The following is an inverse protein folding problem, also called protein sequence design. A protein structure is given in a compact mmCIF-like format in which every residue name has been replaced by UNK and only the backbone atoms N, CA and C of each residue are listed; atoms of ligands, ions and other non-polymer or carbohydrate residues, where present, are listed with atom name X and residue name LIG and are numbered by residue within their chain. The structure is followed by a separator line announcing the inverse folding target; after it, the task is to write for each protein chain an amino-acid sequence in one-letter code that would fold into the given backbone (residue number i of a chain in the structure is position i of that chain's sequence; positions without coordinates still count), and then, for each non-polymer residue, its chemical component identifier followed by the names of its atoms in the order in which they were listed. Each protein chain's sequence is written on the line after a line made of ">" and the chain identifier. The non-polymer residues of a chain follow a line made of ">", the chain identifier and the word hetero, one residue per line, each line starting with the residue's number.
data_IF_744826556687
#
_entry.id   IF_744826556687
#
_cell.length_a   1.000
_cell.length_b   1.000
_cell.length_c   1.000
_cell.angle_alpha   90.00
_cell.angle_beta   90.00
_cell.angle_gamma   90.00
#
_symmetry.space_group_name_H-M   'P 1'
#
loop_
_entity.id
_entity.type
_entity.pdbx_description
1 polymer ?
#
# COMPACT_ATOMS: atom_id res chain seq x y z
N UNK A 1 -17.14 2.33 -14.76
CA UNK A 1 -16.50 2.83 -13.33
C UNK A 1 -16.26 4.24 -13.64
N UNK A 2 -16.78 5.19 -12.53
CA UNK A 2 -16.64 6.27 -12.93
C UNK A 2 -14.47 6.78 -12.46
N UNK A 3 -14.41 7.63 -14.05
CA UNK A 3 -12.76 7.93 -14.04
C UNK A 3 -12.31 8.62 -12.70
N UNK A 4 -13.00 8.84 -11.80
CA UNK A 4 -12.85 9.70 -10.37
C UNK A 4 -11.96 8.84 -9.97
N UNK A 5 -12.64 7.58 -9.11
CA UNK A 5 -12.44 6.40 -8.63
C UNK A 5 -10.86 5.84 -9.29
N UNK A 6 -10.77 6.07 -10.26
CA UNK A 6 -9.28 5.46 -11.01
C UNK A 6 -8.36 5.93 -10.80
N UNK A 7 -9.04 7.53 -10.96
CA UNK A 7 -7.46 8.64 -10.13
C UNK A 7 -7.59 8.87 -9.41
N UNK A 8 -8.34 8.90 -8.11
CA UNK A 8 -8.32 8.97 -6.52
C UNK A 8 -7.35 7.42 -6.14
N UNK A 9 -7.71 6.41 -6.73
CA UNK A 9 -6.54 4.95 -6.44
C UNK A 9 -5.44 5.28 -6.74
N UNK A 10 -5.43 6.04 -8.17
CA UNK A 10 -4.01 5.91 -8.81
C UNK A 10 -3.05 7.08 -8.19
N UNK A 11 -3.58 7.93 -7.82
CA UNK A 11 -3.13 9.19 -6.94
C UNK A 11 -2.79 8.21 -5.45
N UNK A 12 -3.32 7.77 -4.77
CA UNK A 12 -3.26 6.88 -3.71
C UNK A 12 -1.81 6.10 -4.26
N UNK A 13 -1.75 5.46 -5.01
CA UNK A 13 -0.81 4.27 -5.54
C UNK A 13 0.52 4.85 -5.64
N UNK A 14 0.27 6.38 -6.25
CA UNK A 14 1.62 6.92 -7.10
C UNK A 14 2.39 7.76 -5.50
N UNK A 15 1.45 8.01 -4.74
CA UNK A 15 2.34 8.13 -3.53
C UNK A 15 2.70 7.55 -2.59
N UNK A 16 1.94 6.63 -2.48
CA UNK A 16 2.13 5.40 -1.79
C UNK A 16 3.83 4.60 -2.22
N UNK A 17 4.05 4.64 -3.61
CA UNK A 17 5.20 4.26 -4.17
C UNK A 17 6.10 5.05 -4.03
N UNK A 18 5.97 6.64 -4.21
CA UNK A 18 7.12 7.91 -3.47
C UNK A 18 7.59 7.67 -2.62
N UNK A 19 7.03 7.13 -1.22
CA UNK A 19 7.42 7.08 0.15
C UNK A 19 8.09 5.28 -0.16
N UNK A 20 7.59 4.53 -0.43
CA UNK A 20 8.57 3.39 -0.37
C UNK A 20 9.65 3.80 -1.13
N UNK A 21 9.86 4.35 -2.15
CA UNK A 21 11.47 4.35 -2.73
C UNK A 21 12.07 5.92 -2.03
N UNK A 22 11.27 6.59 -1.75
CA UNK A 22 11.92 7.50 -0.43
C UNK A 22 12.75 6.92 0.82
N UNK A 23 11.92 5.54 1.05
CA UNK A 23 12.21 5.46 2.56
C UNK A 23 13.44 3.69 2.11
N UNK A 24 13.45 3.34 0.70
CA UNK A 24 14.42 2.38 0.28
C UNK A 24 15.87 3.57 0.08
N UNK A 25 15.31 4.43 -0.46
CA UNK A 25 16.91 5.14 -1.21
C UNK A 25 17.42 5.66 0.85
N UNK A 26 16.24 6.32 1.74
CA UNK A 26 16.76 6.60 3.19
C UNK A 26 17.58 5.60 4.05
N UNK A 27 16.77 4.30 3.53
CA UNK A 27 17.11 3.16 3.83
C UNK A 27 19.24 2.84 3.56
N UNK A 28 19.20 3.18 1.91
CA UNK A 28 20.57 2.81 1.43
C UNK A 28 21.59 3.93 1.42
N UNK A 29 21.06 4.91 1.93
CA UNK A 29 22.26 6.04 2.67
C UNK A 29 22.44 6.37 4.09
N UNK A 30 21.71 6.22 5.02
CA UNK A 30 21.61 5.86 6.28
C UNK A 30 21.96 4.82 7.19
N UNK A 31 21.73 3.57 6.51
CA UNK A 31 21.71 1.98 7.11
C UNK A 31 20.78 2.20 7.79
N UNK A 32 19.66 2.94 8.06
CA UNK A 32 18.49 2.17 9.16
C UNK A 32 17.87 1.28 9.09
N UNK A 33 17.97 0.21 9.61
CA UNK A 33 16.70 -0.98 9.47
C UNK A 33 15.19 -0.66 9.73
N UNK A 34 14.88 0.29 10.26
CA UNK A 34 13.74 1.09 10.18
C UNK A 34 13.11 1.03 8.97
N UNK A 35 13.93 2.18 8.16
CA UNK A 35 13.33 2.55 7.09
C UNK A 35 13.32 1.34 6.33
N UNK A 36 13.55 0.00 6.01
CA UNK A 36 12.92 -0.93 5.34
C UNK A 36 12.13 -1.41 5.99
N UNK A 37 11.22 -1.44 6.75
CA UNK A 37 10.07 -1.75 7.14
C UNK A 37 9.00 -0.90 6.69
N UNK A 38 9.65 0.77 6.71
CA UNK A 38 8.34 1.89 5.97
C UNK A 38 8.52 1.84 4.64
N UNK A 39 9.57 0.55 3.80
CA UNK A 39 9.34 0.88 2.38
C UNK A 39 8.59 -0.31 1.94
N UNK A 40 8.51 -2.02 2.34
CA UNK A 40 7.68 -2.47 2.44
C UNK A 40 6.28 -2.21 2.76
N UNK A 41 5.65 -1.81 4.14
CA UNK A 41 4.64 -1.39 4.40
C UNK A 41 3.63 -0.62 3.42
N UNK A 42 4.73 0.39 2.72
CA UNK A 42 3.59 1.28 1.73
C UNK A 42 3.96 0.68 0.46
N UNK A 43 4.81 -0.42 0.16
CA UNK A 43 4.29 -1.61 -1.13
C UNK A 43 3.01 -1.99 -0.85
N UNK A 44 2.71 -2.64 0.14
CA UNK A 44 1.86 -3.38 0.56
C UNK A 44 0.52 -1.99 0.68
N UNK A 45 0.69 -1.23 1.43
CA UNK A 45 -0.77 0.01 1.51
C UNK A 45 -1.15 0.31 -0.15
N UNK A 46 0.23 0.78 -0.90
CA UNK A 46 0.36 0.70 -2.41
C UNK A 46 -0.58 -0.02 -2.96
N UNK A 47 -0.14 -1.37 -3.07
CA UNK A 47 -1.00 -2.74 -3.66
C UNK A 47 -2.23 -3.16 -3.08
N UNK A 48 -2.34 -2.73 -2.07
CA UNK A 48 -3.89 -2.86 -1.39
C UNK A 48 -4.53 -1.52 -1.98
N UNK A 49 -4.37 -0.60 -1.80
CA UNK A 49 -5.38 0.58 -2.84
C UNK A 49 -6.04 0.05 -3.89
N UNK A 50 -4.60 -0.65 -4.80
CA UNK A 50 -5.46 -0.79 -6.02
C UNK A 50 -6.48 -2.56 -6.11
N UNK A 51 -5.97 -3.45 -5.58
CA UNK A 51 -6.46 -4.33 -5.34
C UNK A 51 -8.17 -4.71 -5.11
N UNK A 52 -8.56 -3.28 -4.21
CA UNK A 52 -10.22 -3.32 -4.13
C UNK A 52 -10.50 -3.55 -6.32
N UNK A 53 -10.46 -2.48 -6.63
CA UNK A 53 -10.64 -2.48 -7.76
C UNK A 53 -10.47 -3.59 -8.60
N UNK A 54 -9.38 -3.89 -8.93
CA UNK A 54 -8.63 -5.18 -9.49
C UNK A 54 -9.37 -6.32 -9.24
N UNK A 55 -10.07 -6.93 -7.52
CA UNK A 55 -10.70 -8.00 -7.40
C UNK A 55 -12.18 -7.63 -7.77
N UNK A 56 -12.83 -6.67 -7.51
CA UNK A 56 -14.14 -6.35 -8.40
C UNK A 56 -14.47 -6.42 -9.65
N UNK A 57 -13.22 -6.38 -10.48
CA UNK A 57 -13.09 -6.39 -12.10
C UNK A 57 -13.15 -7.74 -12.56
N UNK A 58 -11.99 -8.40 -11.67
CA UNK A 58 -11.46 -9.96 -12.07
C UNK A 58 -12.85 -10.63 -11.69
N UNK A 59 -13.08 -10.77 -10.41
CA UNK A 59 -13.85 -12.08 -9.96
C UNK A 59 -14.98 -11.66 -9.85
N UNK A 60 -16.18 -10.21 -9.96
CA UNK A 60 -17.22 -10.43 -10.30
C UNK A 60 -17.99 -10.53 -8.82
N UNK A 61 -17.09 -10.26 -7.84
CA UNK A 61 -16.94 -10.40 -6.47
C UNK A 61 -17.30 -9.17 -5.60
N UNK A 62 -18.88 -9.25 -4.54
CA UNK A 62 -19.49 -8.01 -3.32
C UNK A 62 -18.25 -7.51 -3.47
N UNK A 63 -18.35 -6.19 -3.67
CA UNK A 63 -17.70 -5.07 -2.94
C UNK A 63 -17.42 -5.32 -1.68
N UNK A 64 -17.93 -6.01 -0.52
CA UNK A 64 -17.39 -6.16 0.68
C UNK A 64 -16.40 -7.29 0.76
N UNK A 65 -16.64 -8.16 -0.16
CA UNK A 65 -15.47 -9.32 -0.09
C UNK A 65 -14.06 -8.51 -0.52
N UNK A 66 -13.94 -7.63 -1.73
CA UNK A 66 -13.15 -6.66 -2.57
C UNK A 66 -12.70 -5.88 -1.77
N UNK A 67 -13.57 -5.24 -0.18
CA UNK A 67 -12.76 -4.49 0.82
C UNK A 67 -12.23 -5.17 1.75
N UNK A 68 -12.71 -6.25 2.45
CA UNK A 68 -12.25 -6.88 2.78
C UNK A 68 -10.69 -7.83 3.07
N UNK A 69 -10.38 -8.06 1.23
CA UNK A 69 -8.70 -8.23 0.95
C UNK A 69 -8.19 -7.10 0.86
N UNK A 70 -8.57 -6.25 0.52
CA UNK A 70 -8.14 -4.88 0.43
C UNK A 70 -7.59 -4.63 2.18
N UNK A 71 -8.79 -4.53 2.82
CA UNK A 71 -8.61 -4.09 4.30
C UNK A 71 -7.37 -4.86 5.25
N UNK A 72 -7.08 -6.16 4.76
CA UNK A 72 -5.80 -7.18 5.53
C UNK A 72 -4.93 -6.92 4.90
N UNK A 73 -4.34 -6.65 3.58
CA UNK A 73 -3.61 -5.96 3.01
C UNK A 73 -3.21 -4.84 3.53
N UNK A 74 -3.61 -3.62 3.39
CA UNK A 74 -3.37 -2.52 4.04
C UNK A 74 -3.00 -2.57 5.32
N UNK A 75 -3.74 -2.64 6.45
CA UNK A 75 -3.42 -4.01 7.61
C UNK A 75 -1.69 -4.24 8.02
N UNK A 76 -1.77 -5.37 6.97
CA UNK A 76 -0.38 -5.65 6.76
C UNK A 76 0.77 -4.99 6.72
N UNK A 77 0.90 -3.94 5.80
CA UNK A 77 1.60 -3.02 5.44
C UNK A 77 1.52 -1.92 6.43
N UNK A 78 0.53 -1.39 7.63
CA UNK A 78 0.48 -0.75 8.40
C UNK A 78 1.50 -1.24 9.53
N UNK A 79 1.56 -2.60 10.07
CA UNK A 79 1.65 -3.62 11.17
C UNK A 79 3.56 -3.77 10.65
N UNK A 80 4.09 -3.83 9.46
CA UNK A 80 4.75 -3.19 9.32
C UNK A 80 6.00 -1.70 9.03
N UNK A 81 4.91 -0.75 9.04
CA UNK A 81 5.16 0.41 9.53
C UNK A 81 5.36 0.77 11.22
N UNK A 82 4.10 0.20 11.78
CA UNK A 82 4.55 0.19 13.29
C UNK A 82 5.68 -0.69 13.60
N UNK A 83 6.26 -1.96 12.97
CA UNK A 83 7.18 -1.99 13.23
C UNK A 83 8.83 -1.39 12.80
N UNK A 84 8.36 -0.39 12.11
CA UNK A 84 9.53 0.63 12.00
C UNK A 84 9.68 1.39 12.95
N UNK A 85 8.83 1.98 13.84
CA UNK A 85 8.73 3.00 14.80
C UNK A 85 9.08 2.16 16.22
N UNK A 86 9.14 1.07 16.21
CA UNK A 86 9.66 0.26 17.61
C UNK A 86 10.59 -0.06 17.87
N UNK A 87 11.87 0.05 16.37
CA UNK A 87 13.14 -0.54 16.46
C UNK A 87 14.23 0.90 15.99
#
# INVERSE_FOLDING_TARGET
>A
MEVSFLLSKGITLVLSLIVAYLAYHGYRRSGQTPMLYVSGGFVFIGVGAICEGLIYQLFGTTIASAALVQGVIVSSGMVLVILSLRR
#
